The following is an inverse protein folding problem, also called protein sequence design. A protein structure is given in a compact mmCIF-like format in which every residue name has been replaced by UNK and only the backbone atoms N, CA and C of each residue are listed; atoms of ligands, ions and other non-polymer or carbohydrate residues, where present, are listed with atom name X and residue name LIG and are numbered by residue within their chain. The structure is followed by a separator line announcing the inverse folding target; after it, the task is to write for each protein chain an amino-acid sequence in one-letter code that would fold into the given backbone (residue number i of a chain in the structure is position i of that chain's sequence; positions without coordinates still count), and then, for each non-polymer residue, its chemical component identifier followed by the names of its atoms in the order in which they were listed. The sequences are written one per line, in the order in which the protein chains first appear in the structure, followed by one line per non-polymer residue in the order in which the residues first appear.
data_IF_451497405756
#
_entry.id   IF_451497405756
#
_cell.length_a   1.000
_cell.length_b   1.000
_cell.length_c   1.000
_cell.angle_alpha   90.00
_cell.angle_beta   90.00
_cell.angle_gamma   90.00
#
_symmetry.space_group_name_H-M   'P 1'
#
loop_
_entity.id
_entity.type
_entity.pdbx_description
1 polymer ?
#
# COMPACT_ATOMS: atom_id res chain seq x y z
N UNK A 1 -2.28 -19.76 11.74
CA UNK A 1 -3.24 -19.44 10.93
C UNK A 1 -5.12 -19.58 11.29
N UNK A 2 -5.21 -19.50 12.63
CA UNK A 2 -6.77 -19.60 13.01
C UNK A 2 -7.51 -18.33 13.32
N UNK A 3 -7.04 -17.41 13.26
CA UNK A 3 -7.93 -16.32 13.71
C UNK A 3 -8.69 -16.21 12.53
N UNK A 4 -8.98 -16.10 11.69
CA UNK A 4 -9.78 -15.44 10.38
C UNK A 4 -10.73 -16.25 9.83
N UNK A 5 -10.99 -17.33 10.27
CA UNK A 5 -12.05 -18.01 9.41
C UNK A 5 -13.36 -17.98 10.26
N UNK A 6 -13.57 -17.40 11.41
CA UNK A 6 -14.84 -17.13 11.79
C UNK A 6 -15.35 -15.78 11.30
N UNK A 7 -16.68 -16.15 10.40
CA UNK A 7 -16.83 -14.57 9.72
C UNK A 7 -17.83 -13.60 10.67
N UNK A 8 -18.06 -14.45 11.64
CA UNK A 8 -19.48 -13.72 12.88
C UNK A 8 -18.69 -12.83 13.90
N UNK A 9 -16.73 -13.13 13.81
CA UNK A 9 -16.15 -12.69 14.93
C UNK A 9 -15.64 -11.04 14.08
N UNK A 10 -15.29 -10.90 13.35
CA UNK A 10 -14.86 -10.28 12.66
C UNK A 10 -15.52 -8.29 12.46
N UNK A 11 -16.51 -8.66 12.59
CA UNK A 11 -16.79 -7.02 12.74
C UNK A 11 -16.21 -6.35 14.42
N UNK A 12 -16.38 -7.53 15.62
CA UNK A 12 -15.73 -6.74 16.57
C UNK A 12 -14.21 -6.90 16.43
N UNK A 13 -13.42 -7.87 15.35
CA UNK A 13 -12.31 -7.34 15.44
C UNK A 13 -12.08 -6.08 14.94
N UNK A 14 -12.85 -5.79 13.78
CA UNK A 14 -12.61 -4.52 12.80
C UNK A 14 -12.72 -3.23 13.98
N UNK A 15 -13.97 -3.55 14.52
CA UNK A 15 -14.50 -2.38 15.90
C UNK A 15 -13.21 -1.78 17.21
N UNK A 16 -12.72 -2.96 17.21
CA UNK A 16 -11.59 -3.22 18.22
C UNK A 16 -10.04 -2.47 17.34
N UNK A 17 -10.04 -2.90 16.38
CA UNK A 17 -8.90 -2.01 15.62
C UNK A 17 -9.04 -0.86 15.38
N UNK A 18 -10.14 -0.10 14.91
CA UNK A 18 -10.49 1.19 14.38
C UNK A 18 -10.54 2.13 16.33
N UNK A 19 -11.01 1.70 17.12
CA UNK A 19 -10.07 2.25 18.73
C UNK A 19 -8.93 2.20 18.38
N UNK A 20 -8.04 2.02 18.71
CA UNK A 20 -6.33 2.25 18.38
C UNK A 20 -6.27 3.17 18.08
N UNK A 21 -7.10 4.19 16.85
CA UNK A 21 -6.81 6.14 17.01
C UNK A 21 -7.22 6.52 17.77
N UNK A 22 -7.54 5.90 18.75
CA UNK A 22 -8.22 7.02 19.60
C UNK A 22 -7.38 6.86 21.09
N UNK A 23 -5.93 6.04 20.77
CA UNK A 23 -4.97 5.92 21.99
C UNK A 23 -3.79 7.08 21.74
N UNK A 24 -4.25 7.65 20.24
CA UNK A 24 -3.12 8.47 19.75
C UNK A 24 -1.50 8.73 20.26
N UNK A 25 -1.28 7.19 19.75
CA UNK A 25 0.12 6.73 20.35
C UNK A 25 0.35 6.49 18.44
N UNK A 26 1.22 7.45 17.97
CA UNK A 26 2.03 7.83 16.66
C UNK A 26 2.39 6.01 16.09
N UNK A 27 2.98 5.47 16.56
CA UNK A 27 3.16 3.98 16.05
C UNK A 27 2.40 3.40 15.94
N UNK A 28 1.53 3.15 16.66
CA UNK A 28 0.34 2.39 16.61
C UNK A 28 -1.19 3.11 15.61
N UNK A 29 -1.17 4.41 15.70
CA UNK A 29 -2.21 5.03 14.71
C UNK A 29 -1.27 4.08 13.39
N UNK A 30 -0.23 4.14 13.15
CA UNK A 30 0.59 4.31 11.85
C UNK A 30 0.22 2.50 11.22
N UNK A 31 0.56 1.86 12.08
CA UNK A 31 -0.23 0.47 11.87
C UNK A 31 -1.05 0.01 11.86
N UNK A 32 -2.26 0.67 12.31
CA UNK A 32 -3.56 0.42 12.76
C UNK A 32 -3.85 1.87 10.96
N UNK A 33 -3.19 2.31 10.59
CA UNK A 33 -4.13 2.56 9.16
C UNK A 33 -3.53 1.26 7.99
N UNK A 34 -2.10 1.54 8.54
CA UNK A 34 -1.88 -0.18 7.21
C UNK A 34 -2.88 -1.10 6.94
N UNK A 35 -3.42 -1.84 8.78
CA UNK A 35 -4.37 -3.01 9.00
C UNK A 35 -5.52 -2.59 8.06
N UNK A 36 -5.95 -1.33 8.57
CA UNK A 36 -7.47 -0.65 8.04
C UNK A 36 -7.17 -0.69 6.74
N UNK A 37 -6.59 -0.62 5.31
CA UNK A 37 -6.50 -0.04 4.55
C UNK A 37 -6.41 -1.71 3.37
N UNK A 38 -5.83 -2.88 4.37
CA UNK A 38 -5.80 -4.01 4.52
C UNK A 38 -7.19 -4.79 4.14
N UNK A 39 -7.63 -4.52 5.69
CA UNK A 39 -8.98 -5.13 5.39
C UNK A 39 -10.42 -4.19 4.50
N UNK A 40 -9.87 -3.12 3.66
CA UNK A 40 -10.62 -2.56 2.90
C UNK A 40 -10.26 -3.54 1.69
N UNK A 41 -9.07 -3.47 1.38
CA UNK A 41 -8.67 -4.41 -0.27
C UNK A 41 -9.17 -5.73 0.10
N UNK A 42 -9.36 -6.21 0.96
CA UNK A 42 -9.91 -8.11 1.22
C UNK A 42 -11.59 -7.52 1.41
N UNK A 43 -11.75 -6.71 2.19
CA UNK A 43 -13.64 -6.86 2.70
C UNK A 43 -14.17 -5.47 2.46
N UNK A 44 -14.43 -4.69 1.57
CA UNK A 44 -14.88 -3.77 1.15
C UNK A 44 -16.02 -3.27 1.82
N UNK A 45 -16.98 -4.69 2.32
CA UNK A 45 -18.15 -3.82 3.03
C UNK A 45 -17.99 -3.31 4.36
N UNK A 46 -16.71 -3.07 4.95
CA UNK A 46 -16.25 -1.91 6.30
C UNK A 46 -16.26 -0.90 5.56
N UNK A 47 -16.46 -0.56 4.36
CA UNK A 47 -15.67 0.76 3.36
C UNK A 47 -16.50 1.96 4.98
N UNK A 48 -17.78 2.02 4.59
CA UNK A 48 -18.08 3.24 5.63
C UNK A 48 -17.27 3.27 6.93
N UNK A 49 -17.26 2.39 7.74
CA UNK A 49 -16.77 2.69 9.09
C UNK A 49 -15.12 2.96 8.77
N UNK A 50 -14.42 2.24 8.67
CA UNK A 50 -13.12 2.66 8.59
C UNK A 50 -12.66 3.97 7.34
N UNK A 51 -13.45 4.46 6.35
CA UNK A 51 -13.57 5.88 6.19
C UNK A 51 -14.38 6.62 6.97
N UNK A 52 -15.12 6.35 8.02
CA UNK A 52 -15.34 6.88 8.68
C UNK A 52 -13.82 7.35 10.11
N UNK A 53 -13.36 6.69 10.55
CA UNK A 53 -12.48 6.14 11.69
C UNK A 53 -11.24 7.42 10.95
N UNK A 54 -10.69 7.06 9.77
CA UNK A 54 -9.21 7.66 8.76
C UNK A 54 -10.20 8.90 8.72
N UNK A 55 -11.39 9.12 8.35
CA UNK A 55 -11.14 10.82 7.40
C UNK A 55 -10.99 12.44 8.00
N UNK A 56 -10.25 12.36 9.26
CA UNK A 56 -9.74 13.59 9.71
C UNK A 56 -8.23 13.24 9.92
N UNK A 57 -7.30 12.30 9.65
CA UNK A 57 -6.00 11.95 10.03
C UNK A 57 -4.99 12.82 8.81
N UNK A 58 -4.34 13.98 9.40
CA UNK A 58 -3.81 14.61 8.28
C UNK A 58 -2.80 13.51 8.19
N UNK A 59 -2.21 14.01 6.75
CA UNK A 59 -1.42 13.07 5.99
C UNK A 59 0.34 13.93 6.46
N UNK A 60 0.49 15.03 6.82
CA UNK A 60 1.41 15.38 7.47
C UNK A 60 1.95 14.60 8.85
N UNK A 61 1.32 14.74 9.56
CA UNK A 61 1.03 13.92 10.72
C UNK A 61 1.75 12.45 10.62
N UNK A 62 1.78 11.92 9.31
CA UNK A 62 1.91 10.18 9.39
C UNK A 62 3.59 10.41 8.94
N UNK A 63 4.58 9.47 9.76
CA UNK A 63 5.53 9.63 9.23
C UNK A 63 6.24 7.98 8.35
N UNK A 64 5.61 7.15 9.12
CA UNK A 64 6.17 6.16 8.36
C UNK A 64 5.85 6.30 6.89
N UNK A 65 6.19 5.44 5.90
CA UNK A 65 6.88 6.00 4.52
C UNK A 65 5.40 4.68 3.88
N UNK A 66 5.53 3.60 4.71
CA UNK A 66 4.17 2.60 4.60
C UNK A 66 2.90 3.24 4.97
N UNK A 67 2.37 3.57 5.90
CA UNK A 67 1.55 4.39 6.70
C UNK A 67 1.30 5.53 5.70
N UNK A 68 1.77 6.55 5.45
CA UNK A 68 1.85 7.44 4.54
C UNK A 68 1.06 6.69 2.74
N UNK A 69 1.51 5.69 2.66
CA UNK A 69 1.64 5.33 1.17
C UNK A 69 -0.10 5.00 1.20
N UNK A 70 -0.16 4.22 2.23
CA UNK A 70 -1.61 3.51 3.00
C UNK A 70 -2.19 4.59 3.08
N UNK A 71 -2.42 6.07 3.83
CA UNK A 71 -3.25 6.76 3.93
C UNK A 71 -3.68 7.53 2.70
N UNK A 72 -2.74 7.84 1.92
CA UNK A 72 -3.06 8.07 0.40
C UNK A 72 -3.61 7.36 -0.54
N UNK A 73 -3.44 6.19 -0.55
CA UNK A 73 -4.06 5.52 -1.35
C UNK A 73 -5.87 5.58 -0.56
N UNK A 74 -6.10 5.74 0.47
CA UNK A 74 -6.93 6.09 0.70
C UNK A 74 -8.27 7.16 0.62
N UNK A 75 -7.31 8.47 0.30
CA UNK A 75 -7.78 9.40 0.15
C UNK A 75 -8.20 9.65 -1.95
N UNK A 76 -7.66 8.79 -2.20
CA UNK A 76 -7.59 8.53 -3.57
C UNK A 76 -8.90 7.45 -4.11
N UNK A 77 -8.94 6.55 -3.23
CA UNK A 77 -10.09 5.67 -3.78
C UNK A 77 -11.40 6.10 -2.94
N UNK A 78 -11.34 6.44 -1.64
CA UNK A 78 -12.38 6.98 -0.51
C UNK A 78 -12.84 8.48 -1.09
N UNK A 79 -11.70 9.27 -1.95
CA UNK A 79 -12.04 10.88 -1.71
C UNK A 79 -13.35 11.32 -2.11
N UNK A 80 -14.44 10.81 -2.35
CA UNK A 80 -16.15 11.11 -2.91
C UNK A 80 -16.48 11.40 -1.53
N UNK A 81 -16.19 9.79 -0.44
CA UNK A 81 -16.68 10.00 1.13
C UNK A 81 -16.07 10.85 1.84
N UNK A 82 -15.03 11.45 1.36
CA UNK A 82 -13.50 12.62 2.37
C UNK A 82 -13.70 14.00 1.53
N UNK A 83 -14.40 14.40 1.91
CA UNK A 83 -14.62 15.69 2.06
C UNK A 83 -13.42 16.87 2.00
N UNK A 84 -12.05 16.23 2.78
CA UNK A 84 -11.13 17.02 3.38
C UNK A 84 -9.89 16.40 2.34
N UNK A 85 -9.91 15.34 1.16
CA UNK A 85 -8.87 14.58 0.90
C UNK A 85 -7.94 15.45 -0.04
N UNK A 86 -8.83 16.50 -1.04
CA UNK A 86 -7.74 17.07 -1.40
C UNK A 86 -6.80 17.85 -0.95
N UNK A 87 -7.45 18.37 0.23
CA UNK A 87 -6.85 19.37 1.41
C UNK A 87 -5.65 18.75 1.41
N UNK A 88 -5.72 17.32 2.73
CA UNK A 88 -4.50 16.96 3.26
C UNK A 88 -3.69 16.30 2.40
N UNK A 89 -3.90 16.01 0.95
CA UNK A 89 -3.08 15.48 0.31
C UNK A 89 -2.02 16.60 -0.29
N UNK A 90 -2.30 17.55 -0.29
CA UNK A 90 -2.05 19.16 -1.28
C UNK A 90 -0.28 19.18 -0.60
N UNK A 91 -0.50 19.43 0.95
CA UNK A 91 1.34 20.10 0.92
C UNK A 91 1.94 19.03 0.44
N UNK A 92 1.73 17.53 0.52
CA UNK A 92 3.02 15.94 0.38
C UNK A 92 2.77 16.82 -1.59
N UNK A 93 1.70 16.72 -2.21
CA UNK A 93 1.89 16.84 -3.94
C UNK A 93 2.72 18.36 -3.89
N UNK A 94 2.16 19.22 -3.36
CA UNK A 94 3.38 20.38 -3.58
C UNK A 94 4.93 20.49 -3.75
N UNK A 95 4.99 19.48 -2.51
CA UNK A 95 6.51 19.34 -2.36
C UNK A 95 6.73 17.77 -2.93
N UNK A 96 6.52 17.67 -3.66
CA UNK A 96 6.33 16.25 -4.33
C UNK A 96 7.99 15.61 -4.58
N UNK A 97 8.79 16.59 -4.81
CA UNK A 97 10.01 16.26 -4.48
C UNK A 97 11.49 15.79 -3.40
N UNK A 98 10.06 16.34 -2.28
CA UNK A 98 10.64 16.56 -0.99
C UNK A 98 9.92 14.86 -0.47
N UNK A 99 9.20 14.47 -0.99
CA UNK A 99 9.05 12.64 -0.28
C UNK A 99 9.95 11.96 -0.58
N UNK A 100 10.22 11.28 0.80
CA UNK A 100 11.77 10.63 0.50
C UNK A 100 11.72 9.61 -0.29
N UNK A 101 10.05 8.90 -0.39
CA UNK A 101 10.13 7.30 -0.77
C UNK A 101 9.19 7.41 -2.06
N UNK A 102 9.68 6.28 -3.14
CA UNK A 102 9.78 6.34 -4.54
C UNK A 102 8.12 6.29 -4.60
N UNK A 103 8.06 5.47 -3.61
CA UNK A 103 6.57 4.17 -3.56
C UNK A 103 5.37 5.31 -2.71
N UNK A 104 5.38 5.98 -1.86
CA UNK A 104 4.68 7.49 -1.25
C UNK A 104 4.59 8.08 -2.73
N UNK A 105 5.40 8.43 -3.59
CA UNK A 105 5.38 9.58 -4.33
C UNK A 105 4.51 8.92 -5.51
N UNK A 106 4.60 7.40 -6.06
CA UNK A 106 3.99 6.95 -7.13
C UNK A 106 2.65 6.88 -6.73
N UNK A 107 2.26 6.50 -5.60
CA UNK A 107 0.79 6.25 -4.77
C UNK A 107 0.66 7.86 -4.91
N UNK A 108 1.04 8.78 -4.72
CA UNK A 108 0.32 10.37 -4.57
C UNK A 108 -0.08 10.79 -6.37
N UNK A 109 0.99 10.23 -7.50
CA UNK A 109 0.46 10.63 -8.47
C UNK A 109 -0.72 9.68 -8.77
N UNK A 110 -0.94 8.55 -8.50
CA UNK A 110 -1.86 7.66 -8.68
C UNK A 110 -3.73 8.33 -8.35
N UNK A 111 -3.37 8.39 -6.73
CA UNK A 111 -4.14 9.32 -5.70
C UNK A 111 -4.88 10.69 -6.31
N UNK A 112 -3.96 11.09 -6.99
CA UNK A 112 -4.22 12.56 -7.50
C UNK A 112 -4.87 12.93 -8.77
N UNK A 113 -4.44 11.60 -9.40
CA UNK A 113 -5.18 11.38 -10.68
C UNK A 113 -6.62 11.06 -10.44
N UNK A 114 -6.80 9.91 -9.60
CA UNK A 114 -8.05 9.95 -8.90
C UNK A 114 -9.28 10.84 -8.49
N UNK A 115 -8.21 11.21 -7.36
CA UNK A 115 -9.39 12.95 -7.18
C UNK A 115 -9.51 13.37 -7.92
N UNK A 116 -8.81 13.90 -9.61
CA UNK A 116 -9.13 14.80 -10.04
C UNK A 116 -10.32 14.94 -10.90
N UNK A 117 -10.43 12.84 -10.91
CA UNK A 117 -11.60 12.51 -12.03
C UNK A 117 -13.16 12.61 -11.02
N UNK A 118 -12.65 12.96 -9.85
CA UNK A 118 -13.87 13.31 -8.58
C UNK A 118 -13.81 14.63 -8.15
N UNK A 119 -13.20 15.29 -8.02
CA UNK A 119 -12.94 16.70 -8.41
C UNK A 119 -12.03 17.58 -8.57
N UNK A 120 -12.02 17.91 -9.98
CA UNK A 120 -11.20 18.35 -10.99
C UNK A 120 -11.57 19.77 -10.85
N UNK A 121 -12.14 20.52 -10.35
CA UNK A 121 -11.73 21.89 -10.15
C UNK A 121 -10.60 22.15 -8.70
N UNK A 122 -10.78 21.58 -8.27
CA UNK A 122 -9.26 21.40 -6.73
C UNK A 122 -8.35 21.10 -7.68
N UNK A 123 -8.68 19.77 -7.74
CA UNK A 123 -7.22 18.68 -8.25
C UNK A 123 -6.52 19.19 -9.62
N UNK A 124 -6.75 20.11 -10.76
CA UNK A 124 -6.56 20.04 -11.62
C UNK A 124 -5.15 21.18 -11.78
N UNK A 125 -4.87 21.86 -10.79
CA UNK A 125 -3.56 22.67 -10.72
C UNK A 125 -2.67 21.44 -9.96
N UNK A 126 -2.57 21.14 -8.69
CA UNK A 126 -2.24 19.90 -8.39
C UNK A 126 -1.83 19.09 -9.04
N UNK A 127 -2.49 18.14 -9.94
CA UNK A 127 -2.28 17.64 -10.49
C UNK A 127 -1.38 17.64 -11.57
N UNK A 128 -1.40 19.08 -12.25
CA UNK A 128 -0.82 19.16 -13.36
C UNK A 128 0.54 19.21 -13.01
N UNK A 129 1.09 19.98 -12.01
CA UNK A 129 2.51 20.69 -11.28
C UNK A 129 2.70 18.85 -10.35
N UNK A 130 2.11 17.71 -9.94
CA UNK A 130 2.56 16.81 -9.91
C UNK A 130 3.29 16.32 -10.50
N UNK A 131 2.10 15.58 -12.05
CA UNK A 131 2.56 15.43 -13.07
C UNK A 131 4.14 15.80 -14.00
N UNK A 132 4.76 16.97 -13.72
CA UNK A 132 5.82 17.90 -14.59
C UNK A 132 6.39 17.45 -13.25
N UNK A 133 5.88 17.29 -12.00
CA UNK A 133 7.50 17.06 -10.96
C UNK A 133 7.55 15.27 -11.11
N UNK A 134 6.86 14.89 -11.23
CA UNK A 134 7.24 13.60 -11.64
C UNK A 134 7.40 12.91 -12.75
N UNK A 135 7.70 13.47 -13.72
CA UNK A 135 7.99 13.34 -15.24
C UNK A 135 10.15 13.29 -15.15
N UNK A 136 10.40 14.67 -14.18
CA UNK A 136 11.57 14.53 -14.21
C UNK A 136 12.30 14.03 -12.54
N UNK A 137 11.46 13.08 -12.40
CA UNK A 137 12.18 12.17 -11.04
C UNK A 137 12.96 11.35 -11.22
N UNK A 138 13.87 11.08 -10.01
CA UNK A 138 14.99 10.35 -9.99
C UNK A 138 14.39 8.93 -10.15
N UNK A 139 14.01 8.37 -9.57
CA UNK A 139 13.34 7.50 -10.00
C UNK A 139 12.65 6.85 -11.04
N UNK A 140 13.17 5.82 -11.71
CA UNK A 140 12.02 5.52 -13.53
C UNK A 140 10.94 5.07 -13.07
N UNK A 141 10.30 3.94 -12.22
CA UNK A 141 8.70 4.02 -12.15
C UNK A 141 8.08 5.08 -11.74
N UNK A 142 8.39 6.22 -11.45
CA UNK A 142 7.69 7.40 -11.00
C UNK A 142 7.67 8.22 -12.29
N UNK A 143 8.52 8.22 -13.08
CA UNK A 143 9.16 8.83 -14.15
C UNK A 143 7.91 8.00 -15.24
N UNK A 144 7.89 7.07 -15.71
CA UNK A 144 7.05 6.08 -16.09
C UNK A 144 5.72 6.25 -15.81
N UNK A 145 5.02 5.94 -14.50
CA UNK A 145 3.88 6.31 -14.29
C UNK A 145 3.29 7.78 -14.35
N UNK A 146 3.82 8.59 -14.47
CA UNK A 146 3.63 9.90 -14.61
C UNK A 146 3.25 10.52 -15.96
N UNK A 147 4.67 9.80 -16.69
CA UNK A 147 4.20 10.23 -18.13
C UNK A 147 3.04 9.57 -18.88
N UNK A 148 2.64 7.94 -17.80
CA UNK A 148 1.39 7.11 -18.86
C UNK A 148 0.21 8.00 -18.38
N UNK A 149 -0.27 8.45 -17.00
CA UNK A 149 -1.14 9.60 -16.57
C UNK A 149 -1.14 10.34 -17.43
N UNK A 150 0.28 11.13 -18.14
CA UNK A 150 -0.27 12.53 -19.07
C UNK A 150 -0.47 11.78 -20.32
N UNK A 151 0.09 11.13 -20.67
CA UNK A 151 -0.29 10.47 -22.35
C UNK A 151 -1.54 10.01 -22.38
N UNK A 152 -2.31 10.01 -21.46
CA UNK A 152 -3.81 9.36 -21.36
C UNK A 152 -4.61 10.26 -21.16
N UNK A 153 -4.15 11.60 -20.47
CA UNK A 153 -5.28 12.63 -20.43
C UNK A 153 -4.97 13.71 -21.15
N UNK A 154 -3.77 13.05 -21.99
CA UNK A 154 -3.63 13.94 -23.42
C UNK A 154 -4.41 13.77 -24.77
N UNK A 155 -4.74 12.16 -24.16
CA UNK A 155 -5.36 11.59 -25.84
C UNK A 155 -6.82 11.42 -25.37
N UNK A 156 -7.37 11.08 -24.77
CA UNK A 156 -8.92 11.31 -23.82
C UNK A 156 -9.19 11.10 -22.36
N UNK A 157 -9.74 12.19 -21.65
CA UNK A 157 -9.80 12.45 -20.02
C UNK A 157 -10.88 10.68 -19.90
N UNK A 158 -12.10 10.97 -21.00
CA UNK A 158 -12.67 9.93 -20.25
C UNK A 158 -12.41 8.39 -20.26
N UNK A 159 -11.61 8.20 -21.61
CA UNK A 159 -10.72 7.12 -21.86
C UNK A 159 -10.17 6.69 -20.23
N UNK A 160 -9.43 8.04 -19.98
CA UNK A 160 -8.52 7.66 -18.75
C UNK A 160 -9.14 7.81 -17.58
N UNK A 161 -10.21 8.46 -17.23
CA UNK A 161 -11.15 8.15 -15.94
C UNK A 161 -11.60 6.39 -16.53
N UNK A 162 -12.16 5.96 -17.32
CA UNK A 162 -12.31 4.35 -17.58
C UNK A 162 -11.06 3.78 -16.77
N UNK A 163 -9.95 3.84 -17.39
CA UNK A 163 -8.94 2.82 -16.83
C UNK A 163 -8.66 3.11 -15.68
N UNK A 164 -8.24 4.34 -14.98
CA UNK A 164 -7.60 4.48 -13.86
C UNK A 164 -8.89 4.24 -12.68
N UNK A 165 -10.19 4.32 -13.06
CA UNK A 165 -11.43 3.83 -12.31
C UNK A 165 -11.83 2.70 -12.40
N UNK A 166 -11.51 1.97 -13.18
CA UNK A 166 -11.80 0.63 -13.87
C UNK A 166 -12.90 -0.08 -12.47
N UNK A 167 -14.31 -0.22 -12.54
CA UNK A 167 -15.15 -0.97 -12.22
C UNK A 167 -14.49 -1.81 -11.68
N UNK A 168 -14.12 -2.70 -12.65
CA UNK A 168 -13.33 -4.03 -11.71
C UNK A 168 -12.89 -3.55 -10.10
N UNK A 169 -13.88 -3.30 -9.13
CA UNK A 169 -13.68 -3.25 -8.28
C UNK A 169 -13.46 -4.46 -7.31
N UNK A 170 -12.34 -4.72 -7.56
CA UNK A 170 -12.08 -5.84 -6.03
C UNK A 170 -12.42 -7.31 -6.98
N UNK A 171 -12.10 -8.00 -7.72
CA UNK A 171 -11.54 -9.11 -7.20
C UNK A 171 -11.09 -9.14 -6.03
N UNK A 172 -11.42 -9.74 -4.64
CA UNK A 172 -10.75 -9.27 -3.47
C UNK A 172 -9.04 -9.74 -3.39
N UNK A 173 -8.48 -9.02 -3.18
CA UNK A 173 -7.38 -10.01 -2.91
C UNK A 173 -7.29 -11.06 -1.95
N UNK A 174 -7.65 -12.17 -2.31
CA UNK A 174 -8.03 -13.41 -1.97
C UNK A 174 -6.74 -14.13 -1.06
N UNK A 175 -5.59 -13.87 -1.48
CA UNK A 175 -4.32 -14.32 -1.44
C UNK A 175 -3.08 -13.03 -1.10
N UNK A 176 -1.92 -12.72 -0.20
CA UNK A 176 -1.28 -11.81 0.10
C UNK A 176 0.31 -12.69 -0.47
N UNK A 177 0.69 -11.67 -1.02
CA UNK A 177 2.24 -12.67 -1.39
C UNK A 177 2.65 -13.21 -0.81
N UNK A 178 3.05 -12.76 0.48
CA UNK A 178 3.17 -13.74 1.80
C UNK A 178 2.64 -15.17 1.97
N UNK A 179 1.36 -15.22 1.51
CA UNK A 179 1.12 -16.53 2.32
C UNK A 179 1.30 -17.72 1.01
N UNK A 180 1.53 -16.89 -0.64
CA UNK A 180 1.76 -17.53 -1.42
C UNK A 180 3.56 -18.44 -1.20
N UNK A 181 4.45 -17.05 -0.50
CA UNK A 181 5.74 -17.43 -0.32
C UNK A 181 6.17 -18.45 0.82
N UNK A 182 5.02 -18.29 1.51
CA UNK A 182 5.02 -19.21 3.06
C UNK A 182 4.65 -20.63 2.66
N UNK A 183 3.90 -21.09 1.16
CA UNK A 183 3.40 -22.06 0.88
C UNK A 183 4.76 -22.60 0.19
N UNK A 184 5.15 -21.98 -0.53
CA UNK A 184 6.58 -22.23 -1.45
C UNK A 184 7.76 -22.98 -0.56
N UNK A 185 8.13 -22.17 0.44
CA UNK A 185 8.62 -22.24 1.58
C UNK A 185 8.95 -23.47 2.22
N UNK A 186 7.47 -23.08 2.63
CA UNK A 186 6.78 -24.62 3.35
C UNK A 186 7.29 -26.22 3.12
N UNK A 187 7.27 -26.68 2.21
CA UNK A 187 7.25 -27.55 0.88
C UNK A 187 8.85 -28.04 1.40
N UNK A 188 9.55 -27.09 1.55
CA UNK A 188 11.16 -27.04 1.16
C UNK A 188 11.89 -27.13 2.79
N UNK A 189 10.86 -26.42 3.62
CA UNK A 189 11.34 -26.53 5.29
C UNK A 189 11.00 -27.72 5.78
N UNK A 190 9.63 -28.21 5.18
CA UNK A 190 9.23 -29.49 5.81
C UNK A 190 9.85 -30.73 4.93
N UNK A 191 10.46 -30.68 3.97
CA UNK A 191 11.58 -31.85 3.49
C UNK A 191 12.85 -31.57 4.19
N UNK A 192 13.19 -30.45 4.89
CA UNK A 192 14.34 -30.31 6.07
C UNK A 192 14.11 -30.34 7.22
N UNK A 193 12.82 -31.20 7.43
CA UNK A 193 12.92 -31.11 8.96
C UNK A 193 13.53 -32.10 10.18
N UNK A 194 13.42 -31.52 10.93
CA UNK A 194 14.83 -31.70 11.97
C UNK A 194 16.01 -31.27 11.86
N UNK A 195 16.12 -30.15 11.11
CA UNK A 195 17.36 -29.11 10.73
C UNK A 195 17.04 -27.72 11.20
N UNK A 196 18.18 -27.32 11.25
CA UNK A 196 18.47 -25.75 11.96
C UNK A 196 17.06 -24.90 10.46
N UNK A 197 16.44 -25.68 8.90
CA UNK A 197 15.56 -25.20 8.54
C UNK A 197 14.38 -24.74 9.36
N UNK A 198 13.76 -25.86 9.88
CA UNK A 198 12.79 -25.39 11.00
C UNK A 198 12.76 -24.27 11.93
N UNK A 199 13.80 -24.23 12.29
CA UNK A 199 14.34 -22.99 13.47
C UNK A 199 14.75 -21.73 12.97
N UNK A 200 15.26 -21.73 11.51
CA UNK A 200 14.89 -20.46 11.06
C UNK A 200 13.79 -20.04 10.12
N UNK A 201 12.64 -21.26 9.99
CA UNK A 201 11.75 -20.95 8.63
C UNK A 201 12.45 -20.87 7.47
N UNK A 202 13.56 -21.25 7.25
CA UNK A 202 14.04 -20.87 5.94
C UNK A 202 15.15 -22.37 5.44
N UNK A 203 14.65 -22.50 3.72
CA UNK A 203 15.48 -23.49 3.40
C UNK A 203 16.96 -23.76 3.67
N UNK A 204 17.71 -24.72 3.63
CA UNK A 204 19.02 -24.56 4.23
C UNK A 204 19.83 -23.82 3.21
N UNK A 205 19.66 -23.64 1.61
CA UNK A 205 20.23 -23.50 0.92
C UNK A 205 20.11 -21.65 0.64
N UNK A 206 19.36 -20.92 2.05
CA UNK A 206 19.35 -19.56 2.42
C UNK A 206 20.52 -19.15 3.48
N UNK A 207 21.24 -20.23 4.20
CA UNK A 207 21.57 -19.57 5.34
C UNK A 207 23.16 -20.67 5.12
N UNK A 208 23.02 -22.17 4.08
CA UNK A 208 24.16 -22.99 4.62
C UNK A 208 24.89 -22.65 3.53
N UNK A 209 26.43 -21.98 3.74
CA UNK A 209 27.34 -21.98 2.19
C UNK A 209 27.60 -23.45 2.39
N UNK A 210 27.44 -23.31 0.34
CA UNK A 210 27.69 -24.88 -0.51
C UNK A 210 28.89 -25.08 -0.52
N UNK A 211 29.93 -23.82 -0.29
CA UNK A 211 31.34 -24.39 -0.42
C UNK A 211 31.64 -24.89 1.01
N UNK A 212 31.21 -25.06 2.14
CA UNK A 212 31.66 -25.11 3.50
C UNK A 212 31.68 -26.72 3.59
N UNK A 213 31.17 -27.59 3.17
CA UNK A 213 32.09 -29.21 2.62
C UNK A 213 33.12 -28.92 1.77
N UNK A 214 33.15 -28.80 0.90
CA UNK A 214 34.16 -28.72 -0.17
C UNK A 214 35.77 -27.64 0.41
N UNK A 215 35.35 -26.83 1.58
CA UNK A 215 37.11 -26.24 2.22
C UNK A 215 37.01 -27.19 3.42
N UNK A 216 35.88 -28.13 4.13
CA UNK A 216 36.77 -28.93 4.91
C UNK A 216 37.73 -29.70 4.18
N UNK A 217 37.24 -30.53 3.05
CA UNK A 217 38.05 -31.89 2.50
C UNK A 217 39.22 -31.21 1.71
N UNK A 218 39.96 -29.67 1.50
CA UNK A 218 40.92 -28.84 1.25
C UNK A 218 42.04 -29.57 2.33
N UNK A 219 41.77 -29.36 3.28
CA UNK A 219 42.23 -28.84 4.98
C UNK A 219 43.18 -30.47 5.53
N UNK A 220 42.27 -31.37 4.94
CA UNK A 220 42.82 -33.06 4.63
C UNK A 220 43.71 -33.45 4.39
#
# INVERSE_FOLDING_TARGET
EIALSAADDLEGIVDRLLQYFDLDIEHVTAETIISVVNVLRKRPKYAVQCVQAIKNIDLIDVVPSRARGALVWMYGEYGEDIPLAPYFIEPVLTNFGDEPSANVRSQLLSSAMKLFFKRAPEMQAMLGAALLAGSCDTNQEVRDLASLYYRLLERDVRAAEKVVNSRDKSSPIYTFKETVIEDETFDKVFNEFNTLSVLYERPEVTFVDPDAFTRRARVD
#
